data_IF_728995493574
#
_entry.id   IF_728995493574
#
_cell.length_a   1.000
_cell.length_b   1.000
_cell.length_c   1.000
_cell.angle_alpha   90.00
_cell.angle_beta   90.00
_cell.angle_gamma   90.00
#
_symmetry.space_group_name_H-M   'P 1'
#
loop_
_entity.id
_entity.type
_entity.pdbx_description
1 polymer ?
#
# COMPACT_ATOMS: atom_id res chain seq x y z
N UNK A 1 -11.51 -29.05 -14.77
CA UNK A 1 -11.78 -29.60 -13.64
C UNK A 1 -12.57 -29.15 -12.36
N UNK A 2 -11.86 -28.06 -11.65
CA UNK A 2 -12.32 -27.23 -10.23
C UNK A 2 -13.71 -26.92 -10.86
N UNK A 3 -14.45 -26.40 -11.32
CA UNK A 3 -15.93 -26.36 -11.19
C UNK A 3 -16.76 -27.95 -10.64
N UNK A 4 -16.11 -29.01 -11.35
CA UNK A 4 -16.75 -30.47 -11.39
C UNK A 4 -16.23 -30.97 -9.98
N UNK A 5 -15.11 -30.41 -9.35
CA UNK A 5 -14.42 -30.97 -8.03
C UNK A 5 -15.02 -30.22 -6.93
N UNK A 6 -15.42 -28.66 -6.95
CA UNK A 6 -15.96 -28.04 -5.89
C UNK A 6 -17.19 -28.29 -5.88
N UNK A 7 -17.91 -29.26 -6.88
CA UNK A 7 -19.02 -30.09 -6.11
C UNK A 7 -20.34 -29.28 -5.56
N UNK A 8 -20.20 -27.73 -6.07
CA UNK A 8 -21.25 -26.71 -5.58
C UNK A 8 -21.06 -26.03 -4.26
N UNK A 9 -19.73 -26.33 -3.59
CA UNK A 9 -19.46 -25.50 -3.06
C UNK A 9 -18.83 -24.08 -3.04
N UNK A 10 -18.97 -23.32 -2.14
CA UNK A 10 -18.11 -22.02 -2.22
C UNK A 10 -16.56 -22.22 -2.91
N UNK A 11 -16.47 -21.26 -3.87
CA UNK A 11 -14.96 -21.40 -4.22
C UNK A 11 -14.31 -19.98 -4.55
N UNK A 12 -13.34 -20.26 -5.16
CA UNK A 12 -11.99 -19.14 -5.30
C UNK A 12 -11.60 -19.23 -6.38
N UNK A 13 -11.64 -18.75 -7.46
CA UNK A 13 -10.59 -19.64 -8.65
C UNK A 13 -10.19 -17.76 -9.32
N UNK A 14 -8.92 -17.89 -9.48
CA UNK A 14 -7.64 -17.24 -9.70
C UNK A 14 -7.05 -17.86 -11.06
N UNK A 15 -7.84 -16.58 -12.37
CA UNK A 15 -6.96 -16.72 -13.53
C UNK A 15 -5.68 -16.15 -13.58
N UNK A 16 -4.74 -16.17 -13.67
CA UNK A 16 -3.25 -14.98 -14.10
C UNK A 16 -3.23 -15.29 -15.39
N UNK A 17 -2.72 -14.18 -16.26
CA UNK A 17 -2.65 -13.45 -17.57
C UNK A 17 -2.08 -12.72 -17.66
N UNK A 18 -0.95 -12.91 -18.72
CA UNK A 18 -0.02 -11.79 -18.66
C UNK A 18 -0.55 -11.15 -19.93
N UNK A 19 -0.30 -9.90 -20.33
CA UNK A 19 -1.15 -9.26 -21.24
C UNK A 19 0.27 -8.99 -22.82
N UNK A 20 1.06 -9.93 -22.69
CA UNK A 20 1.94 -9.92 -23.86
C UNK A 20 1.02 -9.85 -24.79
N UNK A 21 1.95 -9.22 -26.21
CA UNK A 21 1.02 -8.91 -27.55
C UNK A 21 0.85 -10.54 -27.96
N UNK A 22 1.60 -11.31 -27.85
CA UNK A 22 0.83 -12.73 -28.68
C UNK A 22 -0.66 -13.16 -28.02
N UNK A 23 -0.80 -12.48 -26.69
CA UNK A 23 -2.30 -13.40 -25.73
C UNK A 23 -3.30 -12.28 -25.73
N UNK A 24 -3.58 -11.42 -26.45
CA UNK A 24 -4.86 -10.92 -25.83
C UNK A 24 -6.24 -11.15 -26.35
N UNK A 25 -6.06 -11.95 -27.06
CA UNK A 25 -7.33 -13.35 -27.67
C UNK A 25 -7.39 -13.98 -26.71
N UNK A 26 -5.88 -14.70 -26.41
CA UNK A 26 -6.30 -15.84 -25.01
C UNK A 26 -7.50 -15.38 -24.04
N UNK A 27 -6.76 -14.22 -23.16
CA UNK A 27 -7.91 -13.72 -22.09
C UNK A 27 -9.43 -13.53 -22.60
N UNK A 28 -9.80 -13.16 -23.96
CA UNK A 28 -11.21 -13.40 -24.25
C UNK A 28 -11.65 -14.98 -24.63
N UNK A 29 -11.38 -15.54 -24.68
CA UNK A 29 -10.92 -16.83 -24.76
C UNK A 29 -10.95 -17.77 -23.78
N UNK A 30 -10.33 -17.59 -22.64
CA UNK A 30 -11.00 -18.01 -21.31
C UNK A 30 -11.76 -17.32 -20.44
N UNK A 31 -12.12 -16.13 -20.65
CA UNK A 31 -13.31 -15.66 -19.98
C UNK A 31 -14.74 -16.48 -20.67
N UNK A 32 -14.56 -16.51 -21.81
CA UNK A 32 -15.55 -17.21 -22.48
C UNK A 32 -15.47 -18.59 -22.45
N UNK A 33 -14.88 -19.65 -22.15
CA UNK A 33 -14.69 -20.94 -21.44
C UNK A 33 -14.69 -20.87 -20.00
N UNK A 34 -14.57 -20.20 -19.25
CA UNK A 34 -15.19 -20.07 -17.68
C UNK A 34 -16.74 -19.42 -17.49
N UNK A 35 -16.98 -18.53 -18.63
CA UNK A 35 -18.34 -18.02 -18.58
C UNK A 35 -19.09 -19.63 -18.74
N UNK A 36 -19.00 -20.04 -19.83
CA UNK A 36 -19.71 -21.47 -20.67
C UNK A 36 -19.79 -22.62 -19.47
N UNK A 37 -18.22 -22.78 -19.16
CA UNK A 37 -18.04 -23.61 -17.94
C UNK A 37 -18.87 -23.75 -16.93
N UNK A 38 -18.95 -22.25 -16.01
CA UNK A 38 -20.57 -22.15 -15.23
C UNK A 38 -21.12 -22.40 -15.22
N UNK A 39 -21.85 -21.77 -16.39
CA UNK A 39 -23.10 -22.18 -16.70
C UNK A 39 -23.59 -23.07 -17.41
N UNK A 40 -22.73 -24.19 -17.72
CA UNK A 40 -23.09 -25.28 -17.46
C UNK A 40 -23.29 -26.42 -16.24
N UNK A 41 -22.41 -25.74 -16.11
CA UNK A 41 -22.77 -26.56 -14.49
C UNK A 41 -23.80 -25.95 -13.65
N UNK A 42 -23.73 -24.87 -13.59
CA UNK A 42 -25.24 -24.31 -13.13
C UNK A 42 -26.45 -25.12 -13.53
N UNK A 43 -26.77 -24.94 -15.17
CA UNK A 43 -27.63 -26.44 -15.86
C UNK A 43 -27.97 -27.24 -14.98
N UNK A 44 -26.07 -28.47 -14.61
CA UNK A 44 -26.50 -29.60 -13.95
C UNK A 44 -27.29 -29.85 -12.48
N UNK A 45 -26.62 -28.27 -11.98
CA UNK A 45 -27.27 -28.52 -10.44
C UNK A 45 -28.34 -27.90 -10.21
N UNK A 46 -29.17 -27.63 -11.23
CA UNK A 46 -30.58 -27.09 -11.30
C UNK A 46 -31.51 -28.18 -9.99
N UNK A 47 -31.89 -27.33 -9.04
CA UNK A 47 -32.72 -27.95 -7.53
C UNK A 47 -31.81 -28.08 -6.47
N UNK A 48 -30.62 -27.71 -6.98
CA UNK A 48 -29.52 -27.89 -5.63
C UNK A 48 -29.35 -26.52 -5.42
N UNK A 49 -29.08 -26.17 -4.04
CA UNK A 49 -28.71 -24.98 -3.29
C UNK A 49 -27.66 -24.71 -3.96
N UNK A 50 -27.12 -23.47 -5.00
CA UNK A 50 -25.66 -23.61 -5.51
C UNK A 50 -25.09 -22.54 -4.48
N UNK A 51 -23.64 -22.16 -3.89
CA UNK A 51 -23.11 -21.60 -3.28
C UNK A 51 -22.07 -21.01 -4.23
N UNK A 52 -22.07 -19.57 -3.99
CA UNK A 52 -21.83 -18.19 -4.51
C UNK A 52 -19.52 -19.37 -5.00
N UNK A 53 -19.49 -18.81 -6.05
CA UNK A 53 -18.34 -18.75 -6.92
C UNK A 53 -17.74 -17.36 -7.29
N UNK A 54 -16.59 -17.03 -6.76
CA UNK A 54 -16.30 -15.81 -7.59
C UNK A 54 -15.17 -16.10 -8.49
N UNK A 55 -14.73 -15.54 -9.36
CA UNK A 55 -13.87 -15.66 -10.24
C UNK A 55 -12.94 -14.39 -10.31
N UNK A 56 -11.67 -14.59 -10.82
CA UNK A 56 -10.91 -13.34 -10.38
C UNK A 56 -10.02 -13.22 -11.44
N UNK A 57 -9.84 -12.50 -12.61
CA UNK A 57 -8.92 -12.29 -13.77
C UNK A 57 -7.63 -11.25 -12.91
N UNK A 58 -6.78 -11.79 -12.70
CA UNK A 58 -5.51 -10.93 -12.64
C UNK A 58 -4.74 -10.97 -13.89
N UNK A 59 -5.18 -9.51 -14.68
CA UNK A 59 -4.21 -9.10 -15.26
C UNK A 59 -3.33 -8.33 -15.65
N UNK A 60 -1.71 -8.85 -15.49
CA UNK A 60 -0.31 -8.08 -15.53
C UNK A 60 -0.39 -6.99 -16.31
N UNK A 61 -0.32 -5.38 -16.33
CA UNK A 61 -0.26 -4.34 -17.09
C UNK A 61 1.70 -3.71 -16.82
N UNK A 62 2.33 -3.58 -18.26
CA UNK A 62 3.34 -2.81 -18.22
C UNK A 62 3.20 -1.58 -17.50
N UNK A 63 3.73 -0.89 -16.87
CA UNK A 63 4.11 0.26 -16.57
C UNK A 63 3.88 1.53 -17.22
N UNK A 64 4.39 1.08 -18.79
CA UNK A 64 5.14 1.59 -19.83
C UNK A 64 3.46 2.05 -20.87
N UNK A 65 3.24 3.94 -20.68
CA UNK A 65 2.34 4.04 -21.85
C UNK A 65 2.54 3.58 -22.71
N UNK A 66 1.08 2.93 -23.38
CA UNK A 66 1.10 2.12 -24.74
C UNK A 66 1.70 1.22 -24.81
N UNK A 67 2.05 0.44 -23.87
CA UNK A 67 2.56 -0.72 -23.56
C UNK A 67 1.72 -2.53 -23.92
N UNK A 68 0.52 -1.74 -24.22
CA UNK A 68 -0.70 -2.37 -24.34
C UNK A 68 -1.78 -2.22 -25.35
N UNK A 69 -1.47 -2.29 -26.53
CA UNK A 69 -1.89 -1.58 -27.43
C UNK A 69 -3.06 -2.68 -28.09
N UNK A 70 -3.28 -4.34 -27.44
CA UNK A 70 -4.12 -4.65 -27.81
C UNK A 70 -5.30 -5.12 -26.95
N UNK A 71 -4.86 -4.56 -25.58
CA UNK A 71 -6.04 -5.05 -24.57
C UNK A 71 -7.05 -4.19 -24.92
N UNK A 72 -8.10 -4.88 -25.09
CA UNK A 72 -9.72 -3.87 -24.92
C UNK A 72 -10.20 -4.26 -23.46
N UNK A 73 -9.95 -3.25 -22.43
CA UNK A 73 -10.07 -3.54 -21.64
C UNK A 73 -11.96 -2.83 -21.29
N UNK A 74 -12.26 -2.83 -20.12
CA UNK A 74 -13.18 -2.45 -19.18
C UNK A 74 -14.90 -3.00 -19.59
N UNK A 75 -14.67 -4.33 -19.89
CA UNK A 75 -15.70 -5.24 -20.09
C UNK A 75 -16.86 -5.23 -18.78
N UNK A 76 -17.67 -4.77 -19.45
CA UNK A 76 -19.16 -4.81 -18.38
C UNK A 76 -20.08 -5.87 -18.34
N UNK A 77 -21.06 -6.08 -17.81
CA UNK A 77 -22.10 -7.16 -17.76
C UNK A 77 -22.12 -7.81 -16.14
N UNK A 78 -21.24 -9.15 -16.43
CA UNK A 78 -21.30 -9.85 -15.06
C UNK A 78 -19.57 -9.62 -14.67
N UNK A 79 -18.96 -8.91 -15.35
CA UNK A 79 -17.70 -8.89 -15.04
C UNK A 79 -17.13 -7.14 -14.32
N UNK A 80 -16.47 -7.36 -13.76
CA UNK A 80 -15.87 -5.96 -12.38
C UNK A 80 -14.56 -6.13 -12.74
N UNK A 81 -14.36 -4.44 -13.00
CA UNK A 81 -13.10 -4.26 -13.71
C UNK A 81 -12.78 -3.43 -12.28
N UNK A 82 -11.64 -3.63 -11.73
CA UNK A 82 -10.73 -2.43 -11.05
C UNK A 82 -9.56 -3.06 -11.65
N UNK A 83 -8.57 -1.62 -11.13
CA UNK A 83 -7.03 -1.92 -11.24
C UNK A 83 -6.50 -1.69 -9.67
N UNK A 84 -5.73 -2.75 -10.09
CA UNK A 84 -4.70 -2.59 -8.54
C UNK A 84 -3.49 -1.89 -9.03
N UNK A 85 -2.49 -1.58 -8.75
CA UNK A 85 -1.31 -0.77 -9.32
C UNK A 85 -0.41 -2.03 -8.45
N UNK A 86 -0.39 -2.34 -6.95
CA UNK A 86 0.62 -3.59 -6.47
C UNK A 86 -0.41 -4.55 -5.69
N UNK A 87 0.02 -5.53 -6.17
CA UNK A 87 -1.02 -6.93 -5.54
C UNK A 87 -0.41 -7.25 -4.32
N UNK A 88 0.30 -6.95 -3.90
CA UNK A 88 1.53 -7.04 -2.66
C UNK A 88 1.17 -5.87 -1.64
N UNK A 89 1.30 -6.66 -0.22
CA UNK A 89 0.78 -5.90 1.21
C UNK A 89 2.24 -4.81 0.69
N UNK A 90 2.06 -3.65 1.26
CA UNK A 90 2.65 -2.55 0.72
C UNK A 90 4.13 -3.17 2.20
N UNK A 91 5.35 -3.57 1.39
CA UNK A 91 6.53 -3.60 2.39
C UNK A 91 6.79 -2.76 3.79
N UNK A 92 6.59 -3.23 4.74
CA UNK A 92 6.61 -2.52 5.55
C UNK A 92 7.42 -1.42 5.91
N UNK A 93 8.25 -1.36 5.04
CA UNK A 93 9.86 -0.32 4.75
C UNK A 93 8.68 1.32 4.39
N UNK A 94 7.67 1.26 4.03
CA UNK A 94 7.18 2.70 3.54
C UNK A 94 6.10 2.58 3.57
N UNK A 95 5.68 3.77 4.74
CA UNK A 95 4.05 4.23 4.91
C UNK A 95 2.93 4.45 3.48
N UNK A 96 2.35 4.28 3.67
CA UNK A 96 0.62 4.43 2.89
C UNK A 96 1.07 6.37 2.10
N UNK A 97 0.59 6.26 1.09
CA UNK A 97 0.81 7.56 0.15
C UNK A 97 -0.01 8.52 0.71
N UNK A 98 -0.87 8.33 1.54
CA UNK A 98 -1.93 9.37 1.76
C UNK A 98 -1.25 9.91 3.25
N UNK A 99 -0.32 9.47 3.62
CA UNK A 99 0.81 9.80 4.71
C UNK A 99 1.98 10.59 4.68
N UNK A 100 1.97 10.20 3.22
CA UNK A 100 3.33 11.05 2.37
C UNK A 100 2.99 12.22 1.43
N UNK A 101 1.81 12.26 1.17
CA UNK A 101 1.47 13.62 0.55
C UNK A 101 1.29 14.69 1.43
N UNK A 102 1.68 15.72 0.81
CA UNK A 102 2.20 17.21 1.59
C UNK A 102 2.62 17.08 2.48
N UNK A 103 3.63 16.12 2.83
CA UNK A 103 4.81 16.10 3.68
C UNK A 103 6.60 15.98 2.61
N UNK A 104 7.38 16.63 3.09
CA UNK A 104 8.74 17.12 2.26
C UNK A 104 9.49 15.70 2.56
N UNK A 105 10.28 15.02 1.95
CA UNK A 105 11.48 14.62 2.15
C UNK A 105 12.01 14.45 3.00
N UNK A 106 12.20 16.07 3.57
CA UNK A 106 13.08 16.14 5.13
C UNK A 106 12.45 15.51 6.47
N UNK A 107 11.21 15.44 5.89
CA UNK A 107 9.89 15.29 7.44
C UNK A 107 10.55 13.64 7.70
N UNK A 108 10.61 12.99 6.82
CA UNK A 108 10.50 11.78 6.75
C UNK A 108 12.05 11.40 7.75
N UNK A 109 13.04 11.99 7.73
CA UNK A 109 13.87 11.96 8.69
C UNK A 109 14.13 12.53 9.88
N UNK A 110 12.67 13.59 10.02
CA UNK A 110 12.80 13.81 11.54
C UNK A 110 12.92 13.15 12.82
N UNK A 111 13.11 12.65 13.47
CA UNK A 111 13.45 12.47 14.67
C UNK A 111 11.90 12.60 15.11
N UNK A 112 10.45 11.57 15.74
CA UNK A 112 9.82 11.83 15.84
C UNK A 112 9.04 12.64 17.21
N UNK A 113 10.10 13.39 18.16
CA UNK A 113 10.37 14.58 18.97
C UNK A 113 10.45 15.35 18.64
N UNK A 114 10.60 15.94 16.78
CA UNK A 114 10.76 16.90 16.29
C UNK A 114 9.68 17.11 15.59
N UNK A 115 8.79 16.51 15.17
CA UNK A 115 7.76 16.27 14.17
C UNK A 115 6.67 16.91 14.71
N UNK A 116 6.18 16.93 16.04
CA UNK A 116 5.09 17.54 16.87
C UNK A 116 5.40 18.56 17.01
N UNK A 117 6.13 19.86 16.32
CA UNK A 117 6.64 21.08 17.53
C UNK A 117 6.03 22.04 16.32
N UNK A 118 5.33 21.75 15.07
CA UNK A 118 5.21 22.55 14.02
C UNK A 118 3.72 22.92 13.77
N UNK A 119 2.82 22.61 14.76
CA UNK A 119 1.67 22.93 15.26
C UNK A 119 1.32 23.95 16.18
N UNK A 120 2.66 24.65 16.82
CA UNK A 120 2.42 25.91 17.45
C UNK A 120 2.52 27.27 16.59
N UNK A 121 1.67 27.86 15.86
CA UNK A 121 1.64 28.96 15.14
C UNK A 121 0.55 29.75 15.78
N UNK A 122 0.57 30.94 16.18
CA UNK A 122 -0.35 31.71 16.83
C UNK A 122 -0.99 31.71 18.00
N UNK A 123 -0.05 32.47 19.67
CA UNK A 123 -0.35 33.07 20.03
C UNK A 123 0.85 34.01 20.59
N UNK A 124 1.04 35.02 19.80
CA UNK A 124 1.68 36.38 19.85
C UNK A 124 0.73 37.84 19.78
N UNK A 125 -0.36 37.59 20.39
CA UNK A 125 -1.31 38.87 20.86
C UNK A 125 -1.01 39.24 21.90
N UNK A 126 -0.07 40.45 22.07
CA UNK A 126 -0.51 41.11 23.09
C UNK A 126 -1.24 42.17 23.16
N UNK A 127 -2.27 42.53 24.13
CA UNK A 127 -3.00 43.77 24.94
C UNK A 127 -2.96 43.70 26.13
N UNK A 128 -2.45 44.05 27.42
CA UNK A 128 -3.35 44.96 28.32
C UNK A 128 -4.40 44.48 29.35
N UNK A 129 -4.04 44.63 30.27
CA UNK A 129 -4.98 44.52 31.62
C UNK A 129 -5.95 45.73 31.88
N UNK A 130 -7.00 45.52 32.24
CA UNK A 130 -8.11 46.48 32.96
C UNK A 130 -8.84 45.29 33.64
N UNK A 131 -9.22 45.88 34.42
CA UNK A 131 -10.12 45.33 36.03
C UNK A 131 -11.39 45.71 35.66
N UNK A 132 -12.14 44.97 36.08
CA UNK A 132 -13.75 45.06 37.03
C UNK A 132 -14.81 43.51 36.58
N UNK A 133 -15.26 43.12 37.75
CA UNK A 133 -16.32 42.16 37.52
C UNK A 133 -17.45 42.95 38.33
N UNK A 134 -18.55 42.05 38.43
CA UNK A 134 -19.37 41.11 38.66
C UNK A 134 -20.89 40.93 38.36
N UNK A 135 -21.31 40.13 37.01
CA UNK A 135 -22.71 39.20 37.53
C UNK A 135 -23.36 38.54 36.83
N UNK A 136 -23.89 37.10 36.44
CA UNK A 136 -25.10 36.49 35.99
C UNK A 136 -25.48 35.86 35.48
N UNK A 137 -25.15 34.29 36.51
CA UNK A 137 -26.07 32.66 36.61
C UNK A 137 -26.42 32.43 35.08
N UNK A 138 -25.58 31.18 34.69
CA UNK A 138 -26.26 29.89 34.75
C UNK A 138 -26.87 29.17 33.58
N UNK A 139 -26.32 28.19 33.16
CA UNK A 139 -27.15 27.11 33.64
C UNK A 139 -26.19 25.68 32.32
N UNK A 140 -26.97 24.58 32.57
CA UNK A 140 -25.71 23.41 32.49
C UNK A 140 -26.13 22.47 30.81
N UNK A 141 -24.81 21.81 30.69
CA UNK A 141 -24.70 20.85 30.21
C UNK A 141 -23.55 19.93 30.09
N UNK A 142 -22.77 18.96 30.36
CA UNK A 142 -21.57 18.33 30.03
C UNK A 142 -22.39 16.73 29.65
N UNK A 143 -21.34 16.73 28.26
CA UNK A 143 -21.86 15.16 27.70
C UNK A 143 -20.86 15.32 27.31
N UNK A 144 -19.73 13.47 27.80
CA UNK A 144 -19.66 12.70 27.73
C UNK A 144 -18.50 12.50 26.54
N UNK A 145 -16.77 12.37 27.16
CA UNK A 145 -15.79 11.74 27.02
C UNK A 145 -16.69 10.25 25.43
N UNK A 146 -15.88 10.58 24.69
CA UNK A 146 -15.85 9.17 24.03
C UNK A 146 -14.22 9.33 23.97
N UNK A 147 -13.61 8.18 24.40
CA UNK A 147 -12.43 7.58 24.31
C UNK A 147 -12.07 6.66 23.29
N UNK A 148 -11.61 7.12 21.47
CA UNK A 148 -11.38 6.47 20.85
C UNK A 148 -9.83 6.06 21.26
N UNK A 149 -9.70 4.84 21.86
CA UNK A 149 -8.60 4.28 22.20
C UNK A 149 -8.99 2.63 21.42
N UNK A 150 -8.91 3.34 20.10
CA UNK A 150 -8.31 2.34 18.66
C UNK A 150 -7.18 1.92 18.84
N UNK A 151 -6.65 1.22 19.33
CA UNK A 151 -5.28 0.68 19.03
C UNK A 151 -4.66 0.73 17.32
N UNK A 152 -3.82 2.28 16.98
CA UNK A 152 -3.50 2.08 15.95
C UNK A 152 -2.32 1.48 16.07
N UNK A 153 -2.32 0.84 14.67
CA UNK A 153 -1.33 -0.54 14.58
C UNK A 153 -0.33 0.14 14.26
N UNK A 154 0.71 0.45 14.75
CA UNK A 154 2.22 1.60 14.21
C UNK A 154 2.62 1.26 13.14
N UNK A 155 1.98 0.93 11.77
CA UNK A 155 2.75 1.12 10.73
C UNK A 155 3.00 2.12 10.06
N UNK A 156 3.09 3.57 10.79
CA UNK A 156 2.78 4.31 10.68
C UNK A 156 4.06 5.26 10.19
N UNK A 157 5.11 4.80 10.47
CA UNK A 157 6.55 5.04 10.46
C UNK A 157 7.52 4.41 9.18
N UNK A 158 8.13 5.03 8.38
CA UNK A 158 9.15 5.32 8.04
C UNK A 158 10.09 4.95 8.86
N UNK A 159 11.26 3.73 8.23
CA UNK A 159 12.49 2.91 8.82
C UNK A 159 13.29 4.07 8.09
N UNK A 160 14.31 4.86 8.56
CA UNK A 160 15.25 6.11 7.74
C UNK A 160 16.56 4.87 8.12
N UNK A 161 16.64 3.96 8.52
CA UNK A 161 17.79 3.56 9.18
C UNK A 161 17.32 2.10 7.96
N UNK A 162 16.35 1.68 7.20
CA UNK A 162 16.29 0.84 6.07
C UNK A 162 16.77 1.29 4.75
N UNK A 163 16.07 2.73 4.62
CA UNK A 163 16.00 3.78 3.59
C UNK A 163 17.14 4.28 3.14
N UNK A 164 17.82 4.14 4.31
CA UNK A 164 19.91 4.33 4.14
C UNK A 164 20.17 3.59 4.10
N UNK A 165 20.09 2.21 4.06
CA UNK A 165 20.70 0.71 3.74
C UNK A 165 20.13 0.28 2.24
N UNK A 166 18.89 0.98 1.80
CA UNK A 166 18.72 0.47 0.34
C UNK A 166 19.81 1.99 -0.42
N UNK A 167 19.81 2.51 -0.27
CA UNK A 167 21.08 4.00 -0.43
C UNK A 167 21.68 3.36 -0.95
N UNK A 168 22.44 2.81 0.26
CA UNK A 168 24.00 2.54 0.54
C UNK A 168 24.87 2.34 -0.70
N UNK A 169 24.62 1.32 -1.31
CA UNK A 169 25.63 0.79 -2.65
C UNK A 169 25.31 2.13 -3.65
N UNK A 170 24.30 2.52 -4.28
CA UNK A 170 24.46 3.57 -5.01
C UNK A 170 25.09 4.80 -4.54
N UNK A 171 24.90 5.00 -3.30
CA UNK A 171 26.05 6.49 -2.22
C UNK A 171 27.88 6.64 -2.48
N UNK A 172 27.88 4.88 -2.62
CA UNK A 172 28.89 4.72 -2.19
C UNK A 172 29.82 4.27 -3.83
N UNK A 173 29.29 4.06 -4.57
CA UNK A 173 29.63 4.20 -6.14
C UNK A 173 29.69 5.45 -6.81
N UNK A 174 29.23 6.18 -6.30
CA UNK A 174 29.34 8.14 -6.86
C UNK A 174 30.80 8.36 -5.94
N UNK A 175 31.10 7.78 -4.88
CA UNK A 175 32.21 8.63 -4.34
C UNK A 175 33.66 8.26 -5.24
N UNK A 176 34.47 8.92 -5.73
CA UNK A 176 35.83 8.88 -6.29
C UNK A 176 36.91 8.85 -5.93
N UNK A 177 37.40 7.94 -5.88
CA UNK A 177 39.06 7.91 -4.91
C UNK A 177 39.89 8.10 -5.79
N UNK A 178 40.77 9.00 -5.07
CA UNK A 178 42.23 9.80 -6.10
C UNK A 178 43.04 8.63 -5.67
N UNK A 179 42.85 7.87 -4.95
CA UNK A 179 43.72 6.68 -4.59
C UNK A 179 43.48 4.90 -5.35
N UNK A 180 44.11 4.91 -5.76
CA UNK A 180 43.98 3.65 -6.65
C UNK A 180 43.74 2.36 -6.11
N UNK A 181 43.36 2.67 -4.53
CA UNK A 181 42.60 1.48 -3.59
C UNK A 181 41.51 0.79 -4.59
N UNK A 182 41.42 -0.36 -4.94
CA UNK A 182 40.18 -0.99 -5.52
C UNK A 182 39.39 -1.43 -4.99
N UNK A 183 39.53 -1.80 -3.61
CA UNK A 183 38.77 -2.27 -2.53
C UNK A 183 37.76 -1.60 -1.44
N UNK A 184 37.93 -0.02 -1.67
CA UNK A 184 37.37 1.32 -0.95
C UNK A 184 36.68 1.25 -0.74
N UNK A 185 35.91 1.32 -2.31
CA UNK A 185 34.20 1.29 -2.39
C UNK A 185 33.30 0.38 -1.52
N UNK A 186 33.79 -1.18 -1.58
CA UNK A 186 33.25 -2.20 -1.17
C UNK A 186 33.39 -2.06 0.93
N UNK A 187 35.11 -1.36 1.02
CA UNK A 187 35.14 -1.15 3.10
C UNK A 187 34.41 -0.07 3.00
N UNK A 188 34.07 0.99 2.42
CA UNK A 188 32.85 1.62 2.80
C UNK A 188 31.59 1.26 3.38
N UNK A 189 31.21 0.05 2.07
CA UNK A 189 29.55 -0.27 2.44
C UNK A 189 29.87 -1.30 3.62
N UNK A 190 30.71 -1.66 3.65
CA UNK A 190 30.52 -3.35 5.07
C UNK A 190 31.14 -2.32 6.45
N UNK A 191 31.54 -1.31 5.83
CA UNK A 191 31.71 -0.52 7.31
C UNK A 191 30.39 0.12 7.61
N UNK A 192 29.86 0.55 6.71
CA UNK A 192 28.30 1.64 6.90
C UNK A 192 27.38 0.57 6.88
N UNK A 193 27.05 -0.39 6.75
CA UNK A 193 26.26 -1.86 6.76
C UNK A 193 26.00 -2.25 8.35
N UNK A 194 27.68 -2.21 9.05
CA UNK A 194 27.66 -2.62 10.80
C UNK A 194 27.11 -1.78 11.18
N UNK A 195 26.86 -0.14 11.05
CA UNK A 195 26.77 0.53 12.01
C UNK A 195 24.87 1.06 11.80
N UNK A 196 24.54 1.06 10.97
CA UNK A 196 23.10 0.67 10.42
C UNK A 196 22.32 -0.09 11.11
N UNK A 197 21.41 0.27 12.09
CA UNK A 197 20.46 -0.59 12.99
C UNK A 197 20.08 -2.11 12.32
N UNK A 198 19.87 -2.71 12.68
CA UNK A 198 19.33 -3.81 12.24
C UNK A 198 17.71 -3.65 12.32
N UNK A 199 17.21 -4.45 10.94
CA UNK A 199 15.69 -4.52 10.70
C UNK A 199 15.34 -5.78 12.07
N UNK A 200 14.55 -4.76 13.41
CA UNK A 200 14.14 -5.73 14.65
C UNK A 200 12.71 -6.01 14.10
N UNK A 201 12.74 -6.34 12.76
CA UNK A 201 11.56 -7.67 12.22
C UNK A 201 11.64 -8.56 12.84
N UNK A 202 11.22 -9.94 13.90
CA UNK A 202 11.41 -10.78 14.08
C UNK A 202 10.33 -11.80 13.40
N UNK A 203 10.94 -12.41 12.89
CA UNK A 203 10.58 -13.47 12.55
C UNK A 203 9.18 -14.50 13.72
N UNK A 204 8.35 -14.09 13.42
CA UNK A 204 7.17 -14.27 14.15
C UNK A 204 5.82 -15.30 13.06
#
# INVERSE_FOLDING_TARGET
EFFVELGGAKGLLFVQCDNGEANFNLIACCRYLVDDTRRRTLEIMIGHSVKPIHIIFIIQFPKIAGGCQHFVGFQGGKWQSVHIDELLESNEQLPHIEQLVNRSVSDLFLPANLSRVEDIEDIAGDQNVDASSPNGSEDLSPESTKDFNEKEVDHDKIEPPLLLKNCLQAAAARIYDESAEVDRAMKRIVILLEWLPEDDSEET
#
